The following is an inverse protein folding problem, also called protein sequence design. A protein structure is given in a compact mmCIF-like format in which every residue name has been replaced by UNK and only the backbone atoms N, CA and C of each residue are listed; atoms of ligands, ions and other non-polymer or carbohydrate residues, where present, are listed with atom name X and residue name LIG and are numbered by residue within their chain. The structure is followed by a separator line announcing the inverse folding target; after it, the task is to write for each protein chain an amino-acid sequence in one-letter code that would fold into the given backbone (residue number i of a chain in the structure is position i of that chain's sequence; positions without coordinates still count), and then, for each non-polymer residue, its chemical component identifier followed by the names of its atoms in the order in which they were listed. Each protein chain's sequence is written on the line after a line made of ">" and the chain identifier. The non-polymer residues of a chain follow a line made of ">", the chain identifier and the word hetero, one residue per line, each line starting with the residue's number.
data_IF_577677353701
#
_entry.id   IF_577677353701
#
_cell.length_a   1.000
_cell.length_b   1.000
_cell.length_c   1.000
_cell.angle_alpha   90.00
_cell.angle_beta   90.00
_cell.angle_gamma   90.00
#
_symmetry.space_group_name_H-M   'P 1'
#
loop_
_entity.id
_entity.type
_entity.pdbx_description
1 polymer ?
#
# COMPACT_ATOMS: atom_id res chain seq x y z
N UNK A 1 1.35 -5.79 59.66
CA UNK A 1 0.13 -6.13 58.32
C UNK A 1 0.49 -5.00 57.81
N UNK A 2 1.00 -4.58 56.59
CA UNK A 2 0.92 -3.56 56.07
C UNK A 2 0.62 -3.73 54.69
N UNK A 3 -0.78 -3.47 54.07
CA UNK A 3 -0.89 -4.10 52.99
C UNK A 3 -0.52 -3.94 51.92
N UNK A 4 -1.18 -4.11 50.60
CA UNK A 4 -0.78 -4.04 48.96
C UNK A 4 -1.00 -2.74 48.44
N UNK A 5 -0.15 -2.00 48.24
CA UNK A 5 0.11 -0.97 46.59
C UNK A 5 0.80 -1.19 45.85
N UNK A 6 0.54 -1.94 45.22
CA UNK A 6 1.16 -2.43 44.13
C UNK A 6 0.41 -2.53 42.69
N UNK A 7 -0.65 -1.81 42.17
CA UNK A 7 -1.50 -2.45 41.34
C UNK A 7 -1.75 -1.22 40.41
N UNK A 8 -0.92 0.13 40.56
CA UNK A 8 -1.54 1.64 40.04
C UNK A 8 -0.13 1.81 38.99
N UNK A 9 0.58 0.82 38.66
CA UNK A 9 1.53 1.36 37.55
C UNK A 9 0.86 0.47 36.26
N UNK A 10 -0.19 -0.80 36.13
CA UNK A 10 -0.17 -1.86 34.93
C UNK A 10 -1.19 -0.72 33.71
N UNK A 11 -1.94 -0.10 34.35
CA UNK A 11 -2.92 0.69 33.96
C UNK A 11 -2.56 2.25 32.96
N UNK A 12 -1.36 2.69 33.30
CA UNK A 12 -0.67 3.78 31.84
C UNK A 12 0.09 3.03 31.15
N UNK A 13 0.93 1.70 31.12
CA UNK A 13 1.58 0.63 30.40
C UNK A 13 0.30 0.72 28.89
N UNK A 14 -0.77 -0.26 29.43
CA UNK A 14 -1.77 -0.54 28.29
C UNK A 14 -2.49 0.81 27.46
N UNK A 15 -2.15 2.44 28.24
CA UNK A 15 -2.82 3.43 27.85
C UNK A 15 -1.86 4.01 26.51
N UNK A 16 -0.74 3.58 26.76
CA UNK A 16 0.25 3.74 25.24
C UNK A 16 0.00 2.93 24.60
N UNK A 17 0.89 1.85 24.92
CA UNK A 17 0.14 0.35 24.10
C UNK A 17 -1.41 1.00 22.87
N UNK A 18 -2.42 1.44 23.51
CA UNK A 18 -3.43 1.58 22.80
C UNK A 18 -3.20 2.96 21.36
N UNK A 19 -2.46 3.95 22.65
CA UNK A 19 -2.58 5.12 21.61
C UNK A 19 -1.60 4.59 20.61
N UNK A 20 -0.23 4.04 20.79
CA UNK A 20 0.26 3.88 19.79
C UNK A 20 -0.16 3.23 18.70
N UNK A 21 -0.92 2.30 19.03
CA UNK A 21 -1.48 1.62 17.92
C UNK A 21 -2.71 1.86 17.34
N UNK A 22 -3.38 3.27 17.74
CA UNK A 22 -4.17 4.45 17.02
C UNK A 22 -3.23 4.84 16.01
N UNK A 23 -2.13 5.42 16.08
CA UNK A 23 -1.04 6.16 15.68
C UNK A 23 -0.32 4.82 14.57
N UNK A 24 0.01 3.94 14.66
CA UNK A 24 0.30 3.12 13.54
C UNK A 24 -0.99 2.09 12.62
N UNK A 25 -2.21 2.67 12.73
CA UNK A 25 -3.28 2.30 11.85
C UNK A 25 -3.75 3.67 11.29
N UNK A 26 -3.74 4.73 11.71
CA UNK A 26 -3.76 5.68 11.29
C UNK A 26 -2.38 6.14 9.88
N UNK A 27 -1.41 6.08 10.57
CA UNK A 27 -0.01 5.82 9.50
C UNK A 27 -0.23 4.50 8.32
N UNK A 28 -0.20 3.51 8.72
CA UNK A 28 -0.75 2.11 7.60
C UNK A 28 -1.70 2.71 6.89
N UNK A 29 -3.07 3.31 7.22
CA UNK A 29 -4.16 3.41 6.33
C UNK A 29 -3.23 4.54 4.94
N UNK A 30 -2.39 5.82 5.29
CA UNK A 30 -2.52 6.67 4.88
C UNK A 30 -1.37 6.47 3.79
N UNK A 31 -0.32 5.03 4.53
CA UNK A 31 0.50 4.86 3.28
C UNK A 31 -0.10 4.06 2.40
N UNK A 32 -1.31 3.08 3.00
CA UNK A 32 -1.60 2.31 1.40
C UNK A 32 -2.28 2.95 0.72
N UNK A 33 -3.38 3.96 0.91
CA UNK A 33 -3.72 4.60 0.39
C UNK A 33 -2.91 5.50 -0.75
N UNK A 34 -2.06 5.78 -0.51
CA UNK A 34 -1.02 6.39 -0.88
C UNK A 34 -0.27 5.36 -2.28
N UNK A 35 -0.31 4.12 -1.78
CA UNK A 35 0.51 3.14 -2.40
C UNK A 35 -0.87 3.11 -3.85
N UNK A 36 -1.94 3.01 -3.62
CA UNK A 36 -3.08 2.53 -4.42
C UNK A 36 -3.42 3.54 -5.06
N UNK A 37 -3.33 4.64 -5.15
CA UNK A 37 -3.72 6.05 -5.95
C UNK A 37 -2.93 6.36 -6.59
N UNK A 38 -1.57 6.18 -6.07
CA UNK A 38 0.07 5.90 -7.09
C UNK A 38 0.33 4.85 -7.78
N UNK A 39 0.22 3.38 -7.91
CA UNK A 39 0.26 2.32 -8.26
C UNK A 39 2.20 2.28 -7.66
N UNK A 40 2.27 2.58 -6.48
CA UNK A 40 3.97 2.78 -6.46
C UNK A 40 3.90 1.09 -5.46
N UNK A 41 4.97 0.37 -6.28
CA UNK A 41 5.25 -1.47 -6.29
C UNK A 41 5.92 -0.86 -4.38
N UNK A 42 5.23 -1.79 -3.65
CA UNK A 42 5.56 -1.87 -2.39
C UNK A 42 6.86 -2.04 -1.79
N UNK A 43 7.73 -2.85 -2.04
CA UNK A 43 9.51 -2.67 -2.13
C UNK A 43 9.80 -1.22 -2.08
N UNK A 44 9.11 -0.42 -2.80
CA UNK A 44 9.55 0.73 -3.47
C UNK A 44 9.29 1.53 -1.86
N UNK A 45 7.98 1.67 -1.69
CA UNK A 45 7.33 2.16 -0.31
C UNK A 45 7.75 2.26 1.16
N UNK A 46 8.62 0.68 0.72
CA UNK A 46 9.06 0.05 2.51
C UNK A 46 10.82 0.89 2.05
N UNK A 47 11.07 1.15 1.10
CA UNK A 47 12.40 1.86 0.86
C UNK A 47 12.14 2.90 1.54
N UNK A 48 11.48 3.78 0.76
CA UNK A 48 11.10 5.20 1.09
C UNK A 48 10.42 5.46 2.36
N UNK A 49 9.19 4.58 3.13
CA UNK A 49 9.31 4.64 4.87
C UNK A 49 11.14 4.61 5.62
N UNK A 50 11.91 3.68 5.43
CA UNK A 50 12.74 3.58 5.64
C UNK A 50 13.88 4.68 5.97
N UNK A 51 14.29 5.42 4.67
CA UNK A 51 14.82 6.45 4.58
C UNK A 51 13.93 7.89 5.24
N UNK A 52 12.62 7.94 5.42
CA UNK A 52 11.67 9.10 5.80
C UNK A 52 11.99 8.95 7.35
N UNK A 53 12.50 7.39 8.05
CA UNK A 53 12.40 7.58 9.48
C UNK A 53 13.76 7.54 10.08
N UNK A 54 14.60 7.60 9.23
CA UNK A 54 16.16 8.08 9.69
C UNK A 54 15.97 9.55 9.05
N UNK A 55 15.51 10.04 8.56
CA UNK A 55 15.59 11.84 8.02
C UNK A 55 14.90 12.32 9.73
N UNK A 56 14.04 11.59 9.65
CA UNK A 56 12.77 11.90 11.09
C UNK A 56 13.78 11.93 12.54
N UNK A 57 14.48 10.77 12.75
CA UNK A 57 16.10 10.64 13.43
C UNK A 57 17.03 11.49 13.57
N UNK A 58 17.46 12.08 12.18
CA UNK A 58 18.27 13.27 12.04
C UNK A 58 17.75 14.49 12.65
N UNK A 59 16.65 14.55 12.87
CA UNK A 59 15.96 16.10 13.16
C UNK A 59 15.73 15.83 14.58
N UNK A 60 15.24 15.05 14.95
CA UNK A 60 14.66 14.69 16.11
C UNK A 60 16.59 15.14 17.04
N UNK A 61 17.20 14.25 16.64
CA UNK A 61 18.48 14.46 17.15
C UNK A 61 19.19 16.23 17.01
N UNK A 62 19.10 16.66 16.27
CA UNK A 62 19.43 18.30 16.37
C UNK A 62 18.37 18.70 16.98
N UNK A 63 17.33 18.49 17.47
CA UNK A 63 16.02 19.70 17.99
C UNK A 63 16.43 19.20 19.34
N UNK A 64 17.26 17.85 19.90
CA UNK A 64 17.10 17.55 21.30
C UNK A 64 17.69 17.76 21.79
N UNK A 65 18.95 17.97 20.89
CA UNK A 65 21.08 17.91 21.75
C UNK A 65 21.07 19.34 21.83
N UNK A 66 21.62 20.17 23.27
CA UNK A 66 22.34 21.47 22.89
C UNK A 66 23.01 21.94 22.10
N UNK A 67 24.11 20.44 21.76
CA UNK A 67 25.10 20.58 20.78
C UNK A 67 25.12 19.82 19.87
N UNK A 68 24.75 19.49 19.06
CA UNK A 68 24.37 18.30 17.62
C UNK A 68 25.82 18.43 17.65
N UNK A 69 26.02 17.74 16.77
CA UNK A 69 28.03 16.98 16.65
C UNK A 69 27.86 15.84 15.45
N UNK A 70 28.21 15.69 14.45
CA UNK A 70 28.49 14.80 13.40
C UNK A 70 28.40 13.40 14.26
N UNK A 71 29.68 13.45 15.14
CA UNK A 71 29.95 12.42 15.97
C UNK A 71 28.86 11.45 16.73
N UNK A 72 28.31 12.67 17.28
CA UNK A 72 26.55 12.07 18.01
C UNK A 72 25.59 12.07 17.34
N UNK A 73 25.42 12.37 16.07
CA UNK A 73 24.62 11.84 15.06
C UNK A 73 24.73 10.50 14.51
N UNK A 74 25.97 10.13 14.24
CA UNK A 74 26.68 8.62 13.76
C UNK A 74 26.36 7.80 15.11
N UNK A 75 26.58 8.15 16.29
CA UNK A 75 25.92 7.04 17.53
C UNK A 75 24.60 6.78 17.59
N UNK A 76 24.10 8.49 17.06
CA UNK A 76 22.42 7.79 17.26
C UNK A 76 21.82 7.52 16.42
N UNK A 77 22.06 6.65 15.00
CA UNK A 77 21.62 6.35 13.64
C UNK A 77 22.44 4.66 13.96
N UNK A 78 23.44 4.86 14.48
CA UNK A 78 24.17 3.29 14.91
C UNK A 78 23.53 2.86 16.06
N UNK A 79 23.09 3.73 17.17
CA UNK A 79 21.81 2.94 17.75
C UNK A 79 20.58 2.52 17.32
N UNK A 80 19.81 3.90 16.64
CA UNK A 80 18.64 2.77 16.18
C UNK A 80 19.02 2.11 14.87
N UNK A 81 20.02 1.89 14.15
CA UNK A 81 20.25 0.55 13.86
C UNK A 81 20.10 -0.75 13.94
N UNK A 82 21.14 -0.54 15.74
CA UNK A 82 20.61 -1.46 16.41
C UNK A 82 18.83 -1.83 17.23
N UNK A 83 18.14 -1.06 16.93
CA UNK A 83 16.75 -1.42 17.24
C UNK A 83 15.78 -1.85 16.10
N UNK A 84 16.29 -1.53 14.73
CA UNK A 84 15.75 -2.17 13.52
C UNK A 84 16.20 -3.33 13.50
N UNK A 85 17.67 -3.93 13.63
CA UNK A 85 18.00 -5.19 13.93
C UNK A 85 17.12 -5.91 14.80
N UNK A 86 16.92 -5.78 15.98
CA UNK A 86 15.87 -6.28 16.97
C UNK A 86 14.74 -6.35 16.20
N UNK A 87 13.98 -5.65 15.91
CA UNK A 87 12.65 -5.61 14.75
C UNK A 87 12.73 -6.69 13.98
N UNK A 88 13.44 -6.33 13.27
CA UNK A 88 13.79 -7.88 12.00
C UNK A 88 14.03 -9.30 12.48
N UNK A 89 14.61 -8.79 13.14
CA UNK A 89 14.85 -10.86 14.45
C UNK A 89 13.60 -10.94 14.85
N UNK A 90 13.19 -9.96 15.19
CA UNK A 90 11.55 -10.43 15.90
C UNK A 90 10.85 -10.72 14.77
N UNK A 91 10.86 -10.13 13.62
CA UNK A 91 9.53 -10.78 12.52
C UNK A 91 9.89 -11.73 11.80
N UNK A 92 11.23 -11.92 12.03
CA UNK A 92 12.15 -13.27 11.30
C UNK A 92 11.78 -14.54 12.21
N UNK A 93 11.34 -13.86 13.55
CA UNK A 93 10.72 -15.42 14.81
C UNK A 93 9.14 -15.43 14.04
N UNK A 94 8.81 -14.56 13.67
CA UNK A 94 7.32 -14.40 13.48
C UNK A 94 6.54 -15.06 11.90
N UNK A 95 7.74 -15.12 10.93
CA UNK A 95 7.72 -15.43 9.48
C UNK A 95 7.01 -16.52 9.25
N UNK A 96 7.29 -17.79 10.15
CA UNK A 96 6.84 -18.99 10.27
C UNK A 96 5.02 -18.99 10.23
N UNK A 97 4.43 -18.22 11.00
CA UNK A 97 3.26 -18.36 11.92
C UNK A 97 2.65 -17.43 10.81
N UNK A 98 3.49 -16.44 10.50
CA UNK A 98 2.85 -15.26 9.41
C UNK A 98 2.48 -15.76 7.90
N UNK A 99 3.32 -16.65 7.45
CA UNK A 99 3.17 -17.13 5.82
C UNK A 99 2.18 -18.62 6.06
N UNK A 100 1.98 -19.07 7.41
CA UNK A 100 0.90 -20.37 7.63
C UNK A 100 -0.60 -19.54 7.69
N UNK A 101 -0.25 -18.21 8.46
CA UNK A 101 -1.79 -17.78 8.89
C UNK A 101 -2.40 -16.78 7.10
N UNK A 102 -1.13 -16.07 6.33
CA UNK A 102 -1.53 -16.04 4.96
C UNK A 102 -2.10 -16.87 3.83
N UNK A 103 -1.54 -17.80 4.17
CA UNK A 103 -1.95 -19.29 3.12
C UNK A 103 -3.53 -19.52 3.30
N UNK A 104 -3.74 -19.87 4.92
CA UNK A 104 -5.30 -19.68 5.56
C UNK A 104 -5.70 -18.90 4.62
N UNK A 105 -5.91 -17.59 5.04
CA UNK A 105 -6.68 -16.41 4.51
C UNK A 105 -6.66 -16.27 3.14
N UNK A 106 -5.92 -16.64 2.18
CA UNK A 106 -5.62 -16.94 0.73
C UNK A 106 -6.42 -18.30 0.37
N UNK A 107 -6.62 -19.16 1.09
CA UNK A 107 -7.26 -20.83 0.62
C UNK A 107 -8.86 -19.84 0.73
N UNK A 108 -9.20 -19.53 2.47
CA UNK A 108 -10.48 -19.42 2.71
C UNK A 108 -11.21 -18.46 1.93
N UNK A 109 -10.44 -17.39 1.30
CA UNK A 109 -11.06 -16.52 -0.13
C UNK A 109 -11.14 -17.10 -1.20
N UNK A 110 -10.18 -18.22 -1.39
CA UNK A 110 -10.35 -18.43 -3.12
C UNK A 110 -11.56 -19.70 -2.63
N UNK A 111 -11.93 -19.76 -1.83
CA UNK A 111 -13.04 -21.01 -1.38
C UNK A 111 -14.41 -20.05 -1.58
N UNK A 112 -14.75 -18.75 -0.40
CA UNK A 112 -15.38 -18.12 -0.79
C UNK A 112 -15.99 -17.58 -2.24
N UNK A 113 -14.53 -17.38 -3.09
CA UNK A 113 -14.69 -16.92 -4.75
C UNK A 113 -15.40 -18.17 -5.27
N UNK A 114 -14.83 -18.84 -5.35
CA UNK A 114 -15.63 -20.10 -5.81
C UNK A 114 -16.60 -20.94 -5.36
N UNK A 115 -17.41 -20.44 -4.69
CA UNK A 115 -18.99 -20.58 -3.75
C UNK A 115 -19.78 -19.35 -5.22
N UNK A 116 -19.08 -18.40 -4.70
CA UNK A 116 -19.58 -17.36 -5.74
C UNK A 116 -20.22 -17.38 -6.80
N UNK A 117 -18.91 -17.91 -7.82
CA UNK A 117 -19.18 -18.20 -8.84
C UNK A 117 -19.78 -19.69 -9.34
N UNK A 118 -20.23 -20.10 -8.44
CA UNK A 118 -21.22 -21.53 -7.88
C UNK A 118 -22.55 -20.95 -8.42
N UNK A 119 -22.78 -20.08 -7.54
CA UNK A 119 -24.09 -19.98 -7.14
C UNK A 119 -24.44 -18.77 -9.13
N UNK A 120 -23.55 -18.27 -9.22
CA UNK A 120 -23.64 -17.35 -10.74
C UNK A 120 -23.75 -18.44 -11.33
N UNK A 121 -22.96 -19.48 -11.78
CA UNK A 121 -23.43 -20.00 -12.86
C UNK A 121 -24.59 -21.08 -12.57
N UNK A 122 -25.17 -21.82 -11.47
CA UNK A 122 -26.86 -22.28 -11.49
C UNK A 122 -27.62 -20.85 -11.67
N UNK A 123 -27.63 -19.71 -11.52
CA UNK A 123 -28.46 -18.69 -12.07
C UNK A 123 -29.09 -18.65 -13.51
N UNK A 124 -27.42 -18.58 -14.10
CA UNK A 124 -27.58 -18.57 -15.70
C UNK A 124 -28.38 -19.62 -16.81
N UNK A 125 -29.08 -20.81 -16.37
CA UNK A 125 -29.55 -22.02 -17.04
C UNK A 125 -31.06 -22.30 -17.13
N UNK A 126 -31.92 -21.15 -16.56
CA UNK A 126 -33.54 -21.01 -16.33
C UNK A 126 -33.94 -19.62 -17.83
N UNK A 127 -33.27 -18.92 -18.47
CA UNK A 127 -33.87 -17.98 -18.69
C UNK A 127 -33.71 -18.87 -20.56
N UNK A 128 -33.93 -19.58 -21.45
CA UNK A 128 -33.94 -19.82 -22.79
C UNK A 128 -34.56 -21.23 -22.73
N UNK A 129 -35.91 -21.16 -22.95
CA UNK A 129 -36.94 -22.26 -23.23
C UNK A 129 -38.59 -21.74 -23.72
N UNK A 130 -38.46 -20.86 -23.85
CA UNK A 130 -39.98 -20.51 -24.40
C UNK A 130 -40.28 -19.06 -25.40
N UNK A 131 -39.53 -19.10 -25.87
CA UNK A 131 -39.37 -18.22 -27.56
C UNK A 131 -39.76 -18.88 -28.80
N UNK A 132 -40.93 -20.07 -28.86
CA UNK A 132 -41.45 -20.21 -29.93
C UNK A 132 -42.69 -19.23 -30.56
N UNK A 133 -41.99 -17.89 -30.78
CA UNK A 133 -43.13 -17.24 -31.09
C UNK A 133 -42.57 -16.88 -32.71
N UNK A 134 -43.14 -18.13 -33.88
CA UNK A 134 -42.98 -18.51 -35.28
C UNK A 134 -44.05 -17.75 -36.14
N UNK A 135 -43.93 -16.73 -37.14
CA UNK A 135 -45.08 -16.43 -37.72
C UNK A 135 -46.24 -15.41 -37.51
N UNK A 136 -46.13 -13.68 -37.64
CA UNK A 136 -46.83 -13.18 -39.01
C UNK A 136 -46.15 -12.08 -39.48
N UNK A 137 -45.87 -11.70 -40.65
CA UNK A 137 -46.45 -10.76 -41.76
C UNK A 137 -45.20 -9.13 -41.47
N UNK A 138 -44.46 -8.79 -42.39
CA UNK A 138 -44.12 -7.56 -43.11
C UNK A 138 -44.76 -6.71 -42.75
N UNK A 139 -43.86 -5.95 -42.37
CA UNK A 139 -44.11 -4.47 -43.73
C UNK A 139 -42.69 -3.45 -43.90
N UNK A 140 -42.27 -3.02 -44.63
CA UNK A 140 -41.05 -2.32 -45.23
C UNK A 140 -41.77 -0.95 -44.50
N UNK A 141 -40.31 -0.01 -44.10
CA UNK A 141 -40.13 1.57 -44.66
C UNK A 141 -38.33 1.78 -44.45
N UNK A 142 -37.52 1.61 -44.88
CA UNK A 142 -37.27 2.71 -45.76
C UNK A 142 -36.62 4.57 -44.96
N UNK A 143 -35.65 4.59 -44.75
CA UNK A 143 -34.97 5.91 -44.81
C UNK A 143 -33.82 5.84 -44.22
N UNK A 144 -32.53 5.71 -45.10
CA UNK A 144 -32.23 7.08 -45.70
C UNK A 144 -31.11 7.54 -44.29
N UNK A 145 -29.58 7.38 -44.74
CA UNK A 145 -28.55 8.48 -44.48
C UNK A 145 -27.80 9.18 -43.47
N UNK A 146 -26.90 9.31 -42.74
CA UNK A 146 -25.64 9.99 -43.26
C UNK A 146 -24.42 9.60 -42.86
N UNK A 147 -23.51 9.48 -44.05
CA UNK A 147 -21.89 9.52 -43.24
C UNK A 147 -21.28 10.60 -42.71
N UNK A 148 -20.07 10.47 -42.19
CA UNK A 148 -19.12 11.25 -41.69
C UNK A 148 -18.20 10.54 -40.81
N UNK A 149 -17.45 9.95 -41.16
CA UNK A 149 -15.83 10.42 -41.82
C UNK A 149 -15.37 11.28 -40.52
N UNK A 150 -14.30 10.70 -40.17
CA UNK A 150 -12.97 11.07 -39.14
C UNK A 150 -12.33 12.51 -39.97
N UNK A 151 -11.72 13.10 -39.42
CA UNK A 151 -10.25 12.71 -38.25
C UNK A 151 -9.66 13.61 -37.55
N UNK A 152 -8.72 13.02 -36.68
CA UNK A 152 -7.23 13.89 -36.42
C UNK A 152 -7.34 14.49 -35.27
N UNK A 153 -6.75 14.22 -34.19
CA UNK A 153 -5.57 14.73 -33.70
C UNK A 153 -4.40 15.90 -33.42
N UNK A 154 -3.86 15.99 -32.27
CA UNK A 154 -2.82 16.36 -31.86
C UNK A 154 -2.01 16.05 -30.46
N UNK A 155 -0.92 15.36 -30.77
CA UNK A 155 0.59 15.64 -30.54
C UNK A 155 0.91 16.79 -31.13
N UNK A 156 1.97 17.74 -30.60
CA UNK A 156 3.08 17.78 -30.71
C UNK A 156 3.97 17.79 -29.61
N UNK A 157 5.07 16.94 -29.57
CA UNK A 157 6.17 17.08 -29.48
C UNK A 157 6.88 18.57 -28.98
N UNK A 158 7.51 18.57 -27.99
CA UNK A 158 9.28 18.73 -28.10
C UNK A 158 9.44 20.10 -27.18
N UNK A 159 10.83 19.66 -26.12
CA UNK A 159 11.90 20.39 -25.81
C UNK A 159 12.86 19.52 -25.54
N UNK A 160 13.64 18.87 -26.39
CA UNK A 160 15.16 18.84 -26.40
C UNK A 160 15.64 20.06 -26.33
N UNK A 161 16.91 19.91 -25.40
CA UNK A 161 18.33 20.77 -25.98
C UNK A 161 18.95 20.32 -24.40
N UNK A 162 20.54 20.13 -24.58
CA UNK A 162 21.43 19.64 -23.85
C UNK A 162 22.46 20.01 -22.98
N UNK A 163 22.95 19.16 -22.24
CA UNK A 163 24.55 19.46 -22.53
C UNK A 163 25.22 20.06 -21.15
N UNK A 164 25.88 19.74 -20.06
CA UNK A 164 27.31 20.68 -19.67
C UNK A 164 27.81 19.33 -19.22
N UNK A 165 28.44 18.75 -20.38
CA UNK A 165 30.34 18.50 -19.47
C UNK A 165 31.08 19.54 -19.50
N UNK A 166 31.78 19.46 -17.92
CA UNK A 166 33.12 19.81 -18.00
C UNK A 166 33.49 18.80 -16.94
N UNK A 167 34.56 17.83 -17.28
CA UNK A 167 35.70 17.90 -17.77
C UNK A 167 36.05 18.70 -16.59
N UNK A 168 37.30 18.38 -16.03
CA UNK A 168 38.71 19.33 -15.26
C UNK A 168 38.80 18.75 -14.05
N UNK A 169 39.03 17.59 -13.65
CA UNK A 169 40.92 17.17 -13.65
C UNK A 169 41.55 18.10 -12.60
N UNK A 170 42.54 17.14 -11.56
CA UNK A 170 43.87 17.74 -10.80
C UNK A 170 43.50 17.65 -9.64
N UNK A 171 44.63 16.59 -8.61
CA UNK A 171 45.63 16.96 -8.15
C UNK A 171 44.69 17.32 -6.40
#
# INVERSE_FOLDING_TARGET
>A
MTGPQDDQFDDDDDAVVEELDRHYEALRTQVYDYIDENDVPDQIIAALLNDLALEIRKVAYVLDTEKPSVSGLKLELDRYKSDLDAAIRRHKKEAEEFIDGMREAMAEAQERLAEELEQLEDTDTDEDDDLDDDDDDEAADDTAAETETEPEADEPAGKRKPGKDKDKTKS
#
